data_IF_501184882325
#
_entry.id   IF_501184882325
#
_cell.length_a   1.000
_cell.length_b   1.000
_cell.length_c   1.000
_cell.angle_alpha   90.00
_cell.angle_beta   90.00
_cell.angle_gamma   90.00
#
_symmetry.space_group_name_H-M   'P 1'
#
loop_
_entity.id
_entity.type
_entity.pdbx_description
1 polymer ?
#
# COMPACT_ATOMS: atom_id res chain seq x y z
N UNK A 1 -22.64 25.37 -36.20
CA UNK A 1 -21.71 26.00 -35.07
C UNK A 1 -21.87 25.47 -33.79
N UNK A 2 -20.74 24.61 -33.24
CA UNK A 2 -20.58 24.04 -31.95
C UNK A 2 -18.99 24.89 -31.34
N UNK A 3 -20.28 25.32 -29.77
CA UNK A 3 -19.90 26.05 -28.94
C UNK A 3 -19.09 24.97 -28.35
N UNK A 4 -17.59 24.67 -28.01
CA UNK A 4 -16.91 23.87 -27.10
C UNK A 4 -16.77 24.82 -25.85
N UNK A 5 -17.80 24.51 -24.81
CA UNK A 5 -17.90 24.87 -23.42
C UNK A 5 -16.41 24.63 -22.86
N UNK A 6 -15.43 25.39 -23.23
CA UNK A 6 -14.16 24.89 -22.17
C UNK A 6 -14.26 25.08 -20.77
N UNK A 7 -14.55 23.72 -19.77
CA UNK A 7 -14.53 23.54 -18.94
C UNK A 7 -13.50 24.63 -17.92
N UNK A 8 -13.71 25.26 -17.25
CA UNK A 8 -12.60 25.68 -16.80
C UNK A 8 -12.60 24.54 -15.38
N UNK A 9 -11.40 23.84 -15.20
CA UNK A 9 -10.83 22.96 -14.33
C UNK A 9 -10.07 23.55 -13.37
N UNK A 10 -11.51 24.02 -12.31
CA UNK A 10 -10.89 24.49 -10.93
C UNK A 10 -10.31 23.36 -10.19
N UNK A 11 -8.47 24.07 -10.01
CA UNK A 11 -7.95 22.74 -9.18
C UNK A 11 -8.36 22.71 -7.68
N UNK A 12 -8.97 21.74 -7.07
CA UNK A 12 -8.67 21.59 -6.27
C UNK A 12 -7.97 21.89 -5.17
N UNK A 13 -7.46 22.46 -4.33
CA UNK A 13 -6.21 22.83 -3.16
C UNK A 13 -6.93 22.50 -1.85
N UNK A 14 -5.62 22.14 -1.16
CA UNK A 14 -6.47 21.17 0.46
C UNK A 14 -5.21 21.92 0.92
N UNK A 15 -5.64 21.81 2.61
CA UNK A 15 -4.45 22.20 3.90
C UNK A 15 -4.61 24.01 3.65
N UNK A 16 -3.77 24.20 4.68
CA UNK A 16 -3.50 26.09 5.13
C UNK A 16 -2.06 26.32 4.72
N UNK A 17 -2.09 27.91 4.87
CA UNK A 17 -0.62 28.61 5.04
C UNK A 17 0.70 27.50 4.15
N UNK A 18 1.62 27.26 4.35
CA UNK A 18 2.76 26.45 3.65
C UNK A 18 2.66 24.93 3.48
N UNK A 19 1.28 24.55 4.22
CA UNK A 19 0.83 23.35 4.10
C UNK A 19 -0.21 23.16 2.81
N UNK A 20 0.27 23.73 1.71
CA UNK A 20 -1.10 23.46 0.56
C UNK A 20 -0.62 22.70 -0.39
N UNK A 21 -1.44 21.73 -0.62
CA UNK A 21 -1.52 20.42 -1.62
C UNK A 21 -2.43 21.01 -2.65
N UNK A 22 -2.12 20.60 -3.98
CA UNK A 22 -3.29 20.51 -5.11
C UNK A 22 -3.87 19.22 -5.13
N UNK A 23 -4.79 18.58 -5.28
CA UNK A 23 -5.00 17.46 -6.06
C UNK A 23 -4.43 17.34 -7.53
N UNK A 24 -4.41 16.19 -8.07
CA UNK A 24 -3.89 15.95 -9.62
C UNK A 24 -4.95 15.03 -9.67
N UNK A 25 -6.16 15.46 -10.24
CA UNK A 25 -7.11 14.31 -10.54
C UNK A 25 -6.53 13.52 -12.11
N UNK A 26 -6.87 12.51 -12.20
CA UNK A 26 -6.70 11.42 -13.09
C UNK A 26 -5.09 11.21 -13.20
N UNK A 27 -4.73 10.90 -12.17
CA UNK A 27 -3.23 10.86 -11.95
C UNK A 27 -2.67 9.77 -12.32
N UNK A 28 -3.12 8.61 -11.84
CA UNK A 28 -2.33 7.27 -12.23
C UNK A 28 -3.43 7.28 -13.52
N UNK A 29 -2.33 6.19 -14.10
CA UNK A 29 -2.93 6.07 -15.49
C UNK A 29 -3.15 4.87 -15.62
N UNK A 30 -3.94 4.44 -15.12
CA UNK A 30 -4.22 2.42 -15.06
C UNK A 30 -4.26 1.62 -16.69
N UNK A 31 -4.04 0.35 -16.49
CA UNK A 31 -4.14 -0.11 -18.11
C UNK A 31 -5.83 -0.64 -18.24
N UNK A 32 -5.99 -0.16 -19.76
CA UNK A 32 -7.58 -0.62 -20.05
C UNK A 32 -8.38 -2.04 -19.03
N UNK A 33 -9.57 -1.74 -19.14
CA UNK A 33 -10.23 -2.45 -17.76
C UNK A 33 -9.82 -2.42 -16.04
N UNK A 34 -8.31 -1.98 -16.37
CA UNK A 34 -8.44 -1.88 -14.43
C UNK A 34 -8.80 -1.04 -13.72
N UNK A 35 -8.97 -1.12 -12.62
CA UNK A 35 -9.58 -0.17 -11.42
C UNK A 35 -8.80 -0.61 -9.65
N UNK A 36 -9.07 0.79 -9.70
CA UNK A 36 -8.70 1.00 -8.15
C UNK A 36 -10.05 0.22 -7.12
N UNK A 37 -9.90 -0.41 -6.85
CA UNK A 37 -11.21 -1.55 -6.13
C UNK A 37 -11.31 -0.83 -4.49
N UNK A 38 -10.25 -0.96 -3.72
CA UNK A 38 -10.19 -0.47 -2.11
C UNK A 38 -8.38 -0.14 -1.83
N UNK A 39 -8.05 1.13 -2.30
CA UNK A 39 -6.86 1.43 -1.89
C UNK A 39 -6.63 1.33 -0.44
N UNK A 40 -5.37 0.59 0.41
CA UNK A 40 -5.39 -0.33 1.68
C UNK A 40 -4.18 0.68 1.87
N UNK A 41 -3.40 0.91 1.30
CA UNK A 41 -1.91 1.87 1.54
C UNK A 41 -1.16 2.23 0.08
N UNK A 42 -0.46 2.96 -0.02
CA UNK A 42 0.59 4.05 -0.42
C UNK A 42 1.78 3.97 -0.09
N UNK A 43 2.97 3.77 -0.63
CA UNK A 43 4.56 4.20 -0.06
C UNK A 43 5.00 4.49 -1.40
N UNK A 44 6.42 5.47 -1.55
CA UNK A 44 7.12 5.86 -2.42
C UNK A 44 8.67 5.60 -2.25
N UNK A 45 9.46 4.88 -2.84
CA UNK A 45 10.70 4.28 -3.17
C UNK A 45 11.73 5.21 -2.92
N UNK A 46 13.41 4.84 -2.81
CA UNK A 46 14.41 5.79 -3.37
C UNK A 46 14.18 6.08 -4.89
N UNK A 47 13.51 5.90 -5.43
CA UNK A 47 13.52 5.82 -6.72
C UNK A 47 12.01 6.87 -6.88
N UNK A 48 11.13 7.23 -6.77
CA UNK A 48 10.36 8.14 -6.72
C UNK A 48 9.24 7.14 -7.59
N UNK A 49 9.91 5.85 -7.16
CA UNK A 49 7.91 4.83 -7.81
C UNK A 49 7.00 5.18 -6.80
N UNK A 50 5.83 4.68 -6.87
CA UNK A 50 4.60 5.22 -6.29
C UNK A 50 3.97 3.52 -6.18
N UNK A 51 4.53 2.98 -5.08
CA UNK A 51 3.59 1.47 -5.09
C UNK A 51 2.01 1.67 -4.15
N UNK A 52 0.97 1.68 -5.31
CA UNK A 52 -0.09 1.53 -4.36
C UNK A 52 -0.52 -0.17 -4.32
N UNK A 53 -0.63 -0.17 -2.76
CA UNK A 53 -1.71 -1.80 -2.12
C UNK A 53 -2.82 -1.32 -2.42
N UNK A 54 -3.54 -1.89 -3.21
CA UNK A 54 -4.89 -2.31 -3.45
C UNK A 54 -5.67 -3.75 -2.94
N UNK A 55 -6.93 -3.66 -2.90
CA UNK A 55 -7.12 -5.06 -2.18
C UNK A 55 -8.07 -5.64 -3.56
N UNK A 56 -7.85 -7.09 -3.80
CA UNK A 56 -8.77 -8.02 -4.53
C UNK A 56 -7.84 -8.01 -5.77
N UNK A 57 -7.94 -8.02 -6.96
CA UNK A 57 -7.14 -7.71 -8.44
C UNK A 57 -5.85 -6.80 -8.52
N UNK A 58 -4.99 -7.26 -8.98
CA UNK A 58 -3.92 -6.30 -8.96
C UNK A 58 -3.53 -5.69 -7.74
N UNK A 59 -2.74 -6.54 -6.69
CA UNK A 59 -3.08 -6.48 -5.06
C UNK A 59 -1.37 -5.27 -5.13
N UNK A 60 -0.45 -5.14 -5.99
CA UNK A 60 0.01 -3.68 -6.25
C UNK A 60 0.41 -3.78 -7.41
N UNK A 61 0.72 -2.10 -7.15
CA UNK A 61 -0.21 -1.78 -8.75
C UNK A 61 1.43 -0.50 -8.48
N UNK A 62 2.39 -0.29 -9.71
CA UNK A 62 3.70 0.45 -9.17
C UNK A 62 3.42 1.68 -10.47
N UNK A 63 3.56 2.57 -10.33
CA UNK A 63 3.51 4.04 -11.13
C UNK A 63 5.09 4.78 -10.84
N UNK A 64 5.34 5.41 -11.92
CA UNK A 64 6.05 6.77 -12.02
C UNK A 64 5.57 7.70 -11.29
N UNK A 65 6.38 8.36 -10.82
CA UNK A 65 6.11 9.98 -10.08
C UNK A 65 4.97 10.83 -11.18
N UNK A 66 4.85 10.52 -12.51
CA UNK A 66 4.26 11.31 -13.37
C UNK A 66 2.17 10.17 -13.46
N UNK A 67 2.42 9.05 -12.46
CA UNK A 67 1.05 8.05 -12.63
C UNK A 67 1.38 7.27 -13.80
N UNK A 68 2.76 7.40 -14.48
CA UNK A 68 2.20 6.61 -15.99
C UNK A 68 2.44 4.59 -15.07
N UNK A 69 1.80 3.55 -15.47
CA UNK A 69 2.05 2.38 -15.37
C UNK A 69 3.17 2.08 -15.12
N UNK A 70 3.60 1.49 -14.18
CA UNK A 70 5.18 0.66 -14.66
C UNK A 70 4.76 -0.85 -14.80
N UNK A 71 4.27 -1.39 -13.68
CA UNK A 71 4.20 -2.61 -13.41
C UNK A 71 3.29 -3.50 -12.41
N UNK A 72 2.80 -4.43 -12.04
CA UNK A 72 1.79 -5.11 -11.32
C UNK A 72 2.33 -6.48 -10.80
N UNK A 73 2.17 -6.69 -9.32
CA UNK A 73 2.48 -7.92 -8.98
C UNK A 73 1.63 -8.06 -7.51
N UNK A 74 1.66 -9.67 -7.42
CA UNK A 74 1.05 -9.88 -6.05
C UNK A 74 -0.25 -10.51 -5.87
N UNK A 75 -0.93 -10.95 -7.15
CA UNK A 75 -2.20 -11.28 -7.09
C UNK A 75 -2.27 -13.27 -6.48
N UNK A 76 -1.45 -13.60 -6.28
CA UNK A 76 -1.68 -14.75 -5.39
C UNK A 76 -0.84 -14.43 -3.59
N UNK A 77 -0.32 -13.34 -3.98
CA UNK A 77 0.12 -13.22 -2.24
C UNK A 77 -0.40 -12.68 -0.92
N UNK A 78 -1.80 -12.24 -1.71
CA UNK A 78 -2.72 -11.41 -0.53
C UNK A 78 -3.60 -12.29 -0.57
N UNK A 79 -4.34 -12.24 0.34
CA UNK A 79 -6.04 -12.67 1.15
C UNK A 79 -6.49 -11.39 0.95
N UNK A 80 -6.02 -10.25 2.29
CA UNK A 80 -6.44 -8.62 2.24
C UNK A 80 -5.65 -7.83 2.64
N UNK A 81 -5.11 -7.03 1.60
CA UNK A 81 -3.79 -5.98 1.77
C UNK A 81 -4.48 -4.85 2.69
N UNK A 82 -3.65 -4.54 3.74
CA UNK A 82 -3.86 -3.39 4.55
C UNK A 82 -2.84 -2.12 4.47
N UNK A 83 -1.87 -2.75 5.32
CA UNK A 83 -0.51 -1.38 5.85
C UNK A 83 0.60 -1.57 4.70
N UNK A 84 1.26 -1.07 4.07
CA UNK A 84 2.78 -1.13 3.00
C UNK A 84 3.66 0.15 4.02
N UNK A 85 4.66 -0.56 4.02
CA UNK A 85 6.06 0.66 4.18
C UNK A 85 7.16 0.15 3.45
N UNK A 86 7.92 1.00 3.10
CA UNK A 86 8.82 0.93 2.14
C UNK A 86 10.22 1.34 2.60
N UNK A 87 11.16 0.53 3.28
CA UNK A 87 12.37 0.05 4.08
C UNK A 87 13.73 1.05 3.58
N UNK A 88 14.38 1.84 4.16
CA UNK A 88 15.88 2.36 3.54
C UNK A 88 16.35 1.83 2.44
N UNK A 89 16.27 0.19 2.30
CA UNK A 89 16.80 -0.57 1.29
C UNK A 89 15.67 -0.75 0.27
N UNK A 90 14.70 0.15 -0.13
CA UNK A 90 13.59 -0.38 -1.16
C UNK A 90 12.52 -1.22 -0.68
N UNK A 91 13.05 -2.58 -0.28
CA UNK A 91 12.04 -3.44 0.13
C UNK A 91 10.58 -3.11 1.15
N UNK A 92 9.80 -4.25 0.61
CA UNK A 92 8.26 -3.55 0.70
C UNK A 92 7.96 -5.04 1.56
N UNK A 93 7.49 -3.98 2.91
CA UNK A 93 6.92 -4.33 3.87
C UNK A 93 5.24 -4.41 3.70
N UNK A 94 4.55 -5.82 3.47
CA UNK A 94 3.11 -5.53 3.78
C UNK A 94 2.48 -6.37 4.68
N UNK A 95 1.42 -5.76 5.29
CA UNK A 95 0.30 -6.37 6.35
C UNK A 95 -0.60 -6.47 5.27
N UNK A 96 -1.11 -7.92 5.85
CA UNK A 96 -2.12 -8.69 5.45
C UNK A 96 -3.67 -8.88 6.17
N UNK A 97 -4.23 -8.22 6.82
CA UNK A 97 -5.44 -8.55 7.73
C UNK A 97 -6.28 -9.78 7.43
N UNK A 98 -5.93 -9.88 6.33
CA UNK A 98 -7.07 -11.52 6.10
C UNK A 98 -6.46 -12.66 5.67
N UNK A 99 -5.12 -12.54 6.04
CA UNK A 99 -4.59 -13.88 6.43
C UNK A 99 -3.89 -14.06 7.61
N UNK A 100 -3.43 -12.59 8.39
CA UNK A 100 -2.84 -12.73 9.71
C UNK A 100 -1.20 -12.05 9.29
N UNK A 101 -1.02 -12.37 8.08
CA UNK A 101 0.99 -12.23 8.07
C UNK A 101 1.48 -10.59 7.72
N UNK A 102 3.02 -10.45 7.80
CA UNK A 102 3.78 -9.38 7.47
C UNK A 102 4.27 -10.54 6.63
N UNK A 103 4.93 -9.67 5.03
CA UNK A 103 5.69 -10.25 4.88
C UNK A 103 6.71 -9.37 3.92
N UNK A 104 8.01 -9.47 3.90
CA UNK A 104 9.13 -8.59 3.42
C UNK A 104 9.22 -8.94 1.67
N UNK A 105 8.87 -7.90 1.00
CA UNK A 105 8.61 -8.38 -0.96
C UNK A 105 10.15 -7.30 -1.36
N UNK A 106 10.74 -8.24 -2.50
CA UNK A 106 11.56 -7.25 -3.24
C UNK A 106 10.54 -6.47 -4.08
N UNK A 107 11.31 -5.44 -4.25
CA UNK A 107 10.74 -4.32 -5.54
C UNK A 107 10.16 -5.10 -6.43
N UNK A 108 10.74 -5.93 -7.25
CA UNK A 108 10.16 -6.65 -8.58
C UNK A 108 8.98 -7.54 -8.09
N UNK A 109 8.75 -7.67 -6.41
CA UNK A 109 7.31 -9.02 -6.29
C UNK A 109 7.81 -10.43 -5.71
N UNK A 110 9.35 -10.55 -5.51
CA UNK A 110 10.07 -11.55 -4.96
C UNK A 110 9.24 -11.35 -3.22
N UNK A 111 8.90 -12.46 -3.09
CA UNK A 111 8.55 -12.80 -1.24
C UNK A 111 9.98 -12.92 -0.24
N UNK A 112 10.16 -12.14 0.24
CA UNK A 112 12.05 -13.05 0.98
C UNK A 112 11.33 -13.61 2.33
N UNK A 113 10.77 -12.79 2.98
CA UNK A 113 10.28 -13.44 4.55
C UNK A 113 8.79 -13.57 4.38
N UNK A 114 8.08 -13.74 5.36
CA UNK A 114 6.98 -14.04 6.14
C UNK A 114 6.92 -14.34 7.39
N UNK A 115 6.41 -13.20 8.21
CA UNK A 115 5.78 -13.44 9.78
C UNK A 115 4.50 -14.04 9.39
N UNK A 116 3.91 -14.44 10.92
CA UNK A 116 2.69 -15.17 11.12
C UNK A 116 2.28 -16.61 10.18
N UNK A 117 1.33 -17.16 10.16
CA UNK A 117 0.79 -18.21 9.33
C UNK A 117 -0.73 -17.95 8.62
N UNK A 118 -0.18 -17.85 7.61
CA UNK A 118 -1.90 -17.72 6.38
C UNK A 118 -2.93 -18.54 6.82
N UNK A 119 -3.85 -17.60 7.30
CA UNK A 119 -5.26 -17.68 7.54
C UNK A 119 -5.26 -18.74 9.05
N UNK A 120 -4.31 -18.63 9.86
CA UNK A 120 -4.32 -19.39 11.15
C UNK A 120 -4.05 -17.56 12.64
N UNK A 121 -5.01 -16.99 12.56
CA UNK A 121 -5.19 -16.01 13.58
C UNK A 121 -4.81 -16.52 14.72
N UNK A 122 -3.20 -15.94 15.71
CA UNK A 122 -3.08 -15.95 17.25
C UNK A 122 -4.10 -15.94 17.77
N UNK A 123 -4.51 -16.65 19.11
CA UNK A 123 -5.32 -16.42 19.91
C UNK A 123 -5.17 -14.97 20.81
N UNK A 124 -5.89 -14.22 21.25
CA UNK A 124 -6.11 -12.76 21.76
C UNK A 124 -5.00 -12.95 22.98
N UNK A 125 -4.31 -12.04 22.77
CA UNK A 125 -3.07 -11.40 24.00
C UNK A 125 -2.09 -13.21 24.25
N UNK A 126 -2.05 -13.71 23.17
CA UNK A 126 -1.00 -15.13 23.65
C UNK A 126 0.50 -14.62 23.30
N UNK A 127 0.93 -13.72 23.01
CA UNK A 127 2.35 -12.82 22.03
C UNK A 127 2.53 -13.73 20.94
N UNK A 128 1.57 -14.62 20.24
CA UNK A 128 1.89 -14.86 18.91
C UNK A 128 1.62 -13.97 17.68
N UNK A 129 2.57 -13.70 16.99
CA UNK A 129 2.07 -13.14 15.53
C UNK A 129 0.97 -14.15 14.35
N UNK A 130 0.23 -13.42 14.53
CA UNK A 130 -0.68 -12.07 14.34
C UNK A 130 -2.33 -12.31 14.19
N UNK A 131 -3.11 -11.49 14.76
CA UNK A 131 -4.38 -11.30 14.77
C UNK A 131 -4.46 -10.16 13.78
N UNK A 132 -5.00 -10.04 12.51
CA UNK A 132 -5.13 -8.94 11.56
C UNK A 132 -4.34 -7.60 11.94
N UNK A 133 -2.88 -7.67 11.39
CA UNK A 133 -2.16 -6.66 11.69
C UNK A 133 -2.44 -5.83 10.52
N UNK A 134 -1.72 -4.61 10.94
CA UNK A 134 -2.41 -3.33 10.07
C UNK A 134 -1.14 -2.95 9.17
N UNK A 135 -0.20 -2.43 10.12
CA UNK A 135 0.95 -1.64 9.89
C UNK A 135 2.34 -2.43 10.28
N UNK A 136 3.29 -1.95 9.51
CA UNK A 136 4.67 -2.01 10.00
C UNK A 136 5.60 -0.61 10.43
N UNK A 137 6.29 -0.40 11.24
CA UNK A 137 7.54 0.59 11.10
C UNK A 137 8.97 0.00 11.26
N UNK A 138 9.75 0.31 10.81
CA UNK A 138 11.32 -0.17 11.01
C UNK A 138 12.20 0.83 11.53
N UNK A 139 12.47 0.74 12.58
CA UNK A 139 13.92 1.29 13.48
C UNK A 139 15.27 1.06 13.10
N UNK A 140 16.18 2.04 13.18
CA UNK A 140 17.47 2.18 12.55
C UNK A 140 18.10 0.40 12.66
N UNK A 141 17.95 0.12 13.64
CA UNK A 141 18.71 -1.36 14.23
C UNK A 141 17.86 -2.39 13.52
N UNK A 142 17.35 -2.26 12.62
CA UNK A 142 16.29 -3.10 11.62
C UNK A 142 15.63 -4.32 12.75
N UNK A 143 14.85 -3.69 13.72
CA UNK A 143 13.26 -4.09 13.99
C UNK A 143 12.34 -3.92 13.78
N UNK A 144 11.10 -4.80 13.45
CA UNK A 144 10.00 -4.59 12.90
C UNK A 144 9.13 -4.28 14.06
N UNK A 145 8.55 -3.22 13.83
CA UNK A 145 7.00 -2.95 14.91
C UNK A 145 6.29 -3.17 13.85
N UNK A 146 4.78 -3.82 14.48
CA UNK A 146 3.95 -3.87 13.93
C UNK A 146 2.67 -4.19 14.89
N UNK A 147 2.05 -2.99 14.28
CA UNK A 147 0.80 -2.93 14.83
C UNK A 147 -0.75 -4.16 14.31
N UNK A 148 -1.11 -4.70 15.43
CA UNK A 148 -1.25 -6.06 15.95
C UNK A 148 -3.02 -6.28 16.86
N UNK A 149 -3.29 -4.82 15.74
CA UNK A 149 -4.58 -4.12 16.57
C UNK A 149 -5.85 -4.72 16.63
N UNK A 150 -6.28 -5.26 15.68
CA UNK A 150 -8.04 -5.14 15.44
C UNK A 150 -8.49 -6.66 16.21
N UNK A 151 -7.67 -7.73 16.37
CA UNK A 151 -7.99 -8.83 16.56
C UNK A 151 -6.58 -9.28 18.10
N UNK A 152 -5.72 -8.64 18.28
CA UNK A 152 -4.91 -9.06 19.28
C UNK A 152 -4.32 -7.78 20.35
N UNK A 153 -4.89 -6.56 19.63
CA UNK A 153 -4.97 -5.59 20.83
C UNK A 153 -2.69 -4.99 21.03
N UNK A 154 -2.03 -5.42 20.28
CA UNK A 154 -0.96 -5.85 20.51
C UNK A 154 0.40 -4.42 19.39
N UNK A 155 1.15 -4.14 19.66
CA UNK A 155 2.17 -3.81 19.22
C UNK A 155 3.62 -4.67 19.43
#
# INVERSE_FOLDING_TARGET
MIILCGGIILSVFLGDGEYRYKVVDNWAKLPENWSFMDVAGVAVNSKDEVFVFNRRQHPMIIFDIDGNYLRSWGDDLFSRPHGIHIGPDDYIYCTDDGDHTVKKISPEGKLIFQIGVPGNPAEFLSNLPFHRCTHTALCPENNIFVSDGYGNACV
#
